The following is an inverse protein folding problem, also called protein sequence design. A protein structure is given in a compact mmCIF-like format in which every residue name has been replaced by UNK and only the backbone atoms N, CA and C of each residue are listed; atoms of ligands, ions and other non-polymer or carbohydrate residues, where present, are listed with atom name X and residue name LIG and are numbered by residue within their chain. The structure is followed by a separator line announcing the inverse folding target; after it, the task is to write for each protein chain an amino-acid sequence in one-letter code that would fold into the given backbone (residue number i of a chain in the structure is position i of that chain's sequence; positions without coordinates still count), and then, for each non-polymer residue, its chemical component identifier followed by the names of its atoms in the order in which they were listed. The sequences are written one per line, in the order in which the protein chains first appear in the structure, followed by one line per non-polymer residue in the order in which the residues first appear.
data_IF_275572968301
#
_entry.id   IF_275572968301
#
_cell.length_a   1.000
_cell.length_b   1.000
_cell.length_c   1.000
_cell.angle_alpha   90.00
_cell.angle_beta   90.00
_cell.angle_gamma   90.00
#
_symmetry.space_group_name_H-M   'P 1'
#
loop_
_entity.id
_entity.type
_entity.pdbx_description
1 polymer ?
#
# COMPACT_ATOMS: atom_id res chain seq x y z
N UNK A 1 48.67 -18.02 21.31
CA UNK A 1 47.21 -18.09 21.21
C UNK A 1 46.53 -17.01 20.06
N UNK A 2 46.24 -17.69 19.04
CA UNK A 2 45.68 -16.71 17.66
C UNK A 2 44.29 -16.01 18.29
N UNK A 3 43.88 -14.95 18.73
CA UNK A 3 42.72 -14.49 18.33
C UNK A 3 42.07 -14.58 17.38
N UNK A 4 41.08 -15.40 17.14
CA UNK A 4 40.38 -15.27 16.19
C UNK A 4 39.78 -13.98 15.92
N UNK A 5 39.80 -13.04 14.71
CA UNK A 5 39.22 -12.31 14.40
C UNK A 5 37.63 -11.78 14.74
N UNK A 6 37.16 -11.29 16.17
CA UNK A 6 35.61 -11.56 15.68
C UNK A 6 35.47 -11.38 14.58
N UNK A 7 33.97 -11.61 13.91
CA UNK A 7 33.53 -11.03 12.09
C UNK A 7 32.50 -10.03 13.72
N UNK A 8 32.62 -8.71 12.80
CA UNK A 8 32.02 -8.04 13.18
C UNK A 8 30.71 -8.19 12.71
N UNK A 9 29.97 -8.61 13.40
CA UNK A 9 28.46 -8.90 12.66
C UNK A 9 28.03 -7.61 12.38
N UNK A 10 27.72 -7.93 11.18
CA UNK A 10 27.51 -6.81 10.13
C UNK A 10 26.11 -6.69 10.14
N UNK A 11 25.51 -5.59 10.83
CA UNK A 11 24.14 -4.99 11.33
C UNK A 11 23.58 -4.88 9.85
N UNK A 12 23.28 -6.21 9.26
CA UNK A 12 22.23 -5.62 8.21
C UNK A 12 21.09 -5.35 8.44
N UNK A 13 20.78 -3.80 8.00
CA UNK A 13 19.21 -3.21 8.17
C UNK A 13 18.36 -3.77 8.04
N UNK A 14 17.13 -4.33 8.51
CA UNK A 14 15.71 -4.27 8.04
C UNK A 14 15.26 -3.48 7.13
N UNK A 15 14.39 -4.09 5.76
CA UNK A 15 13.75 -3.57 4.93
C UNK A 15 13.50 -2.44 5.43
N UNK A 16 12.43 -2.89 6.85
CA UNK A 16 11.30 -2.15 7.57
C UNK A 16 12.03 -0.80 8.35
N UNK A 17 13.23 -0.78 9.02
CA UNK A 17 13.56 -0.06 9.67
C UNK A 17 13.59 1.47 9.75
N UNK A 18 13.32 2.42 10.57
CA UNK A 18 12.84 3.27 10.22
C UNK A 18 13.76 4.31 9.62
N UNK A 19 14.98 3.88 9.36
CA UNK A 19 15.80 4.37 8.38
C UNK A 19 15.59 3.87 6.77
N UNK A 20 15.30 2.79 6.54
CA UNK A 20 14.88 2.51 5.29
C UNK A 20 13.52 2.67 4.92
N UNK A 21 12.79 2.86 5.90
CA UNK A 21 11.40 3.66 5.93
C UNK A 21 11.72 5.09 5.20
N UNK A 22 12.16 5.80 5.99
CA UNK A 22 12.77 7.45 5.71
C UNK A 22 13.52 6.87 3.91
N UNK A 23 14.23 6.24 3.60
CA UNK A 23 14.62 6.15 2.18
C UNK A 23 13.43 6.01 1.57
N UNK A 24 12.50 4.78 1.80
CA UNK A 24 11.56 4.75 1.02
C UNK A 24 10.96 5.56 0.27
N UNK A 25 10.64 6.45 1.41
CA UNK A 25 9.34 7.77 1.07
C UNK A 25 10.29 9.14 0.38
N UNK A 26 11.47 9.40 1.07
CA UNK A 26 12.13 10.49 0.91
C UNK A 26 13.10 9.93 -0.71
N UNK A 27 13.95 9.08 -0.90
CA UNK A 27 14.93 8.75 -1.50
C UNK A 27 14.77 6.90 -2.29
N UNK A 28 13.57 7.20 -3.03
CA UNK A 28 13.13 5.75 -3.41
C UNK A 28 14.36 4.90 -4.18
N UNK A 29 14.96 5.72 -4.99
CA UNK A 29 15.97 5.38 -5.83
C UNK A 29 17.16 4.72 -4.95
N UNK A 30 17.71 5.48 -3.67
CA UNK A 30 18.70 4.91 -2.81
C UNK A 30 18.19 3.73 -2.13
N UNK A 31 16.90 3.70 -1.84
CA UNK A 31 16.26 2.23 -0.93
C UNK A 31 16.40 1.47 -1.93
N UNK A 32 16.03 1.38 -3.60
CA UNK A 32 16.11 0.33 -4.21
C UNK A 32 17.59 -0.31 -4.85
N UNK A 33 18.16 0.86 -4.61
CA UNK A 33 19.42 0.79 -5.06
C UNK A 33 20.79 -0.44 -3.86
N UNK A 34 19.90 -0.19 -2.56
CA UNK A 34 20.69 -0.96 -1.71
C UNK A 34 20.05 -2.43 -1.30
N UNK A 35 18.68 -2.69 -2.01
CA UNK A 35 17.23 -3.25 -1.56
C UNK A 35 17.42 -4.84 -1.57
N UNK A 36 18.66 -5.22 -2.34
CA UNK A 36 18.96 -6.65 -2.37
C UNK A 36 20.08 -7.13 -0.96
N UNK A 37 20.81 -6.31 -0.25
CA UNK A 37 21.42 -6.03 0.79
C UNK A 37 20.71 -5.80 2.04
N UNK A 38 19.43 -5.42 1.85
CA UNK A 38 18.40 -5.33 3.54
C UNK A 38 18.04 -6.59 3.68
N UNK A 39 17.92 -7.21 5.00
CA UNK A 39 17.54 -7.96 5.51
C UNK A 39 15.88 -8.19 5.67
N UNK A 40 15.33 -9.13 4.90
CA UNK A 40 14.25 -9.38 4.60
C UNK A 40 13.25 -10.47 5.34
N UNK A 41 13.59 -10.35 6.85
CA UNK A 41 12.56 -11.00 7.84
C UNK A 41 11.59 -10.83 7.81
N UNK A 42 11.23 -9.61 8.01
CA UNK A 42 10.16 -8.65 8.51
C UNK A 42 9.05 -8.49 7.15
N UNK A 43 9.48 -8.85 5.58
CA UNK A 43 8.57 -8.40 4.64
C UNK A 43 7.26 -9.03 4.87
N UNK A 44 7.40 -10.01 5.33
CA UNK A 44 5.76 -10.46 5.54
C UNK A 44 5.07 -10.13 6.07
N UNK A 45 5.15 -9.50 7.19
CA UNK A 45 4.81 -8.25 8.25
C UNK A 45 4.91 -6.86 7.41
N UNK A 46 5.13 -6.61 6.39
CA UNK A 46 4.96 -5.35 5.71
C UNK A 46 4.17 -5.87 4.59
N UNK A 47 3.85 -7.14 4.37
CA UNK A 47 2.87 -7.96 3.26
C UNK A 47 1.38 -7.70 4.22
N UNK A 48 1.38 -7.83 5.30
CA UNK A 48 0.27 -7.79 6.07
C UNK A 48 -0.25 -6.79 6.45
N UNK A 49 0.51 -5.57 6.58
CA UNK A 49 -0.01 -3.99 6.87
C UNK A 49 -0.71 -3.85 5.46
N UNK A 50 0.27 -4.05 4.33
CA UNK A 50 -0.68 -3.81 2.82
C UNK A 50 -1.64 -4.78 2.55
N UNK A 51 -2.15 -5.94 3.15
CA UNK A 51 -3.09 -6.45 2.93
C UNK A 51 -4.30 -5.66 3.85
N UNK A 52 -3.99 -5.38 5.09
CA UNK A 52 -4.96 -4.39 6.04
C UNK A 52 -5.38 -3.80 5.26
N UNK A 53 -4.39 -2.57 4.85
CA UNK A 53 -4.87 -1.05 3.70
C UNK A 53 -5.97 -1.91 2.72
N UNK A 54 -5.61 -3.18 1.95
CA UNK A 54 -6.46 -3.51 0.84
C UNK A 54 -8.37 -3.69 1.59
N UNK A 55 -7.96 -4.53 2.35
CA UNK A 55 -9.18 -4.89 2.94
C UNK A 55 -10.01 -3.91 3.50
N UNK A 56 -9.45 -2.51 4.48
CA UNK A 56 -9.89 -0.97 4.07
C UNK A 56 -9.95 -0.67 3.38
N UNK A 57 -9.53 -0.44 1.80
CA UNK A 57 -9.68 -0.09 0.80
C UNK A 57 -11.10 -0.38 -0.11
N UNK A 58 -11.45 -1.87 -0.03
CA UNK A 58 -12.48 -2.91 0.00
C UNK A 58 -13.78 -2.24 1.00
N UNK A 59 -13.96 -2.05 2.35
CA UNK A 59 -14.92 -1.16 3.02
C UNK A 59 -15.32 -0.17 2.45
N UNK A 60 -14.22 0.74 2.58
CA UNK A 60 -14.70 2.24 1.70
C UNK A 60 -15.44 1.99 0.44
N UNK A 61 -14.77 1.16 -0.28
CA UNK A 61 -15.74 0.87 -1.61
C UNK A 61 -16.88 0.79 -1.75
N UNK A 62 -17.08 -0.18 -0.76
CA UNK A 62 -18.60 -0.80 -0.28
C UNK A 62 -19.62 0.66 0.11
N UNK A 63 -18.74 1.38 1.21
CA UNK A 63 -19.56 2.55 1.67
C UNK A 63 -19.94 3.37 0.56
N UNK A 64 -18.98 4.20 -0.15
CA UNK A 64 -19.06 4.73 -1.87
C UNK A 64 -20.38 4.24 -2.33
N UNK A 65 -20.38 2.69 -2.51
CA UNK A 65 -21.51 2.33 -3.44
C UNK A 65 -22.54 2.03 -2.81
N UNK A 66 -23.06 2.19 -1.48
CA UNK A 66 -24.07 2.11 -1.05
C UNK A 66 -24.18 3.71 -0.58
N UNK A 67 -23.44 4.71 -0.25
CA UNK A 67 -23.71 6.04 -0.78
C UNK A 67 -24.41 6.65 -2.24
N UNK A 68 -24.06 5.94 -3.36
CA UNK A 68 -24.28 6.08 -4.38
C UNK A 68 -25.92 5.30 -4.95
N UNK A 69 -26.25 4.57 -4.15
CA UNK A 69 -27.40 4.14 -4.13
C UNK A 69 -28.72 4.98 -4.17
N UNK A 70 -29.57 4.54 -4.47
CA UNK A 70 -30.86 5.83 -4.51
C UNK A 70 -31.41 5.18 -3.11
N UNK A 71 -31.56 5.27 -2.28
CA UNK A 71 -31.63 4.29 -0.84
C UNK A 71 -30.31 3.47 -0.07
N UNK A 72 -29.77 5.14 0.09
CA UNK A 72 -28.12 4.58 1.07
C UNK A 72 -28.34 3.63 2.35
N UNK A 73 -28.32 2.54 2.20
CA UNK A 73 -28.10 1.72 3.06
C UNK A 73 -26.47 1.10 3.82
N UNK A 74 -26.38 1.42 5.41
CA UNK A 74 -25.23 1.21 5.64
C UNK A 74 -25.50 -0.17 7.25
N UNK A 75 -27.17 -0.12 7.38
CA UNK A 75 -26.89 -1.20 8.28
C UNK A 75 -26.42 -2.70 8.11
N UNK A 76 -26.33 -3.09 6.97
CA UNK A 76 -25.43 -4.40 6.59
C UNK A 76 -24.24 -4.25 7.27
N UNK A 77 -23.90 -3.66 7.32
CA UNK A 77 -22.34 -3.15 8.22
C UNK A 77 -22.01 -2.51 9.22
N UNK A 78 -23.40 -1.80 10.03
CA UNK A 78 -23.28 -1.38 11.20
C UNK A 78 -22.33 -2.29 12.68
N UNK A 79 -22.39 -3.68 12.53
CA UNK A 79 -21.63 -4.67 13.35
C UNK A 79 -19.95 -4.28 13.33
N UNK A 80 -19.37 -4.04 11.91
CA UNK A 80 -18.26 -3.20 11.68
C UNK A 80 -18.16 -1.69 11.95
N UNK A 81 -19.19 -1.38 11.10
CA UNK A 81 -18.81 0.60 11.19
C UNK A 81 -19.00 1.55 12.50
N UNK A 82 -19.96 0.49 13.15
CA UNK A 82 -20.21 1.48 14.41
C UNK A 82 -19.57 1.27 15.85
N UNK A 83 -18.32 0.37 15.67
CA UNK A 83 -17.64 0.19 16.83
C UNK A 83 -16.10 -0.28 16.30
N UNK A 84 -15.12 0.70 16.80
CA UNK A 84 -13.87 0.87 16.16
C UNK A 84 -13.10 -0.73 16.89
N UNK A 85 -13.67 -1.23 17.54
CA UNK A 85 -12.80 -2.69 18.22
C UNK A 85 -13.67 -3.66 17.03
N UNK A 86 -14.57 -3.61 16.37
CA UNK A 86 -15.26 -4.81 15.56
C UNK A 86 -14.49 -4.33 14.00
N UNK A 87 -14.17 -3.15 13.67
CA UNK A 87 -13.44 -2.40 12.66
C UNK A 87 -12.36 -3.19 12.95
N UNK A 88 -11.47 -3.35 13.66
CA UNK A 88 -10.06 -3.41 13.77
C UNK A 88 -9.99 -5.10 13.88
N UNK A 89 -10.93 -5.85 14.71
CA UNK A 89 -10.96 -6.97 14.46
C UNK A 89 -11.15 -7.33 13.24
N UNK A 90 -12.40 -7.01 12.40
CA UNK A 90 -12.44 -7.23 10.99
C UNK A 90 -11.12 -7.10 9.74
N UNK A 91 -10.89 -5.66 10.24
CA UNK A 91 -10.01 -5.19 9.10
C UNK A 91 -8.20 -6.18 9.32
N UNK A 92 -7.83 -6.77 10.89
CA UNK A 92 -7.16 -7.33 11.10
C UNK A 92 -6.77 -9.11 11.00
N UNK A 93 -8.14 -9.60 10.55
CA UNK A 93 -8.34 -11.00 11.21
C UNK A 93 -8.12 -11.39 8.94
N UNK A 94 -9.15 -10.30 8.28
CA UNK A 94 -9.21 -10.40 7.04
C UNK A 94 -7.56 -9.86 5.94
N UNK A 95 -7.18 -9.01 6.73
CA UNK A 95 -5.94 -8.52 6.59
C UNK A 95 -4.81 -10.27 6.58
N UNK A 96 -4.99 -10.63 7.72
CA UNK A 96 -4.07 -12.30 8.01
C UNK A 96 -4.38 -12.91 6.75
N UNK A 97 -5.54 -13.21 6.49
CA UNK A 97 -5.94 -13.73 5.23
C UNK A 97 -5.65 -13.70 4.10
N UNK A 98 -5.88 -11.96 3.59
CA UNK A 98 -5.77 -11.41 2.42
C UNK A 98 -4.37 -11.12 2.13
N UNK A 99 -3.28 -11.55 3.09
CA UNK A 99 -1.97 -11.92 3.24
C UNK A 99 -1.48 -12.58 1.50
N UNK A 100 -2.09 -13.75 1.82
CA UNK A 100 -1.61 -14.39 0.60
C UNK A 100 -2.07 -14.13 -0.36
N UNK A 101 -3.40 -13.58 -0.59
CA UNK A 101 -3.85 -13.04 -2.15
C UNK A 101 -2.17 -11.97 -2.41
N UNK A 102 -2.44 -10.89 -1.05
CA UNK A 102 -1.34 -9.64 -1.46
C UNK A 102 -0.16 -10.15 -1.92
N UNK A 103 0.64 -11.52 -1.38
CA UNK A 103 1.71 -11.59 -1.72
C UNK A 103 1.74 -12.22 -3.08
N UNK A 104 0.58 -13.27 -3.48
CA UNK A 104 1.00 -14.40 -4.74
C UNK A 104 0.24 -13.41 -6.14
N UNK A 105 -0.77 -12.86 -5.58
CA UNK A 105 -1.50 -12.32 -6.93
C UNK A 105 -1.25 -10.63 -6.98
N UNK A 106 -0.91 -9.73 -6.26
CA UNK A 106 -0.56 -8.85 -6.65
C UNK A 106 0.97 -8.69 -7.15
N UNK A 107 2.04 -9.88 -6.68
CA UNK A 107 3.24 -10.43 -6.87
C UNK A 107 3.23 -10.79 -9.05
N UNK A 108 2.09 -12.01 -8.51
CA UNK A 108 2.03 -12.48 -10.05
C UNK A 108 1.89 -11.00 -11.03
N UNK A 109 0.63 -10.62 -10.67
CA UNK A 109 0.04 -8.80 -11.29
C UNK A 109 1.36 -7.60 -11.96
N UNK A 110 2.64 -8.04 -10.90
CA UNK A 110 3.71 -6.68 -11.19
C UNK A 110 4.69 -7.77 -12.14
N UNK A 111 4.84 -8.91 -11.64
CA UNK A 111 5.41 -9.60 -12.81
C UNK A 111 5.58 -9.44 -13.95
N UNK A 112 3.74 -9.89 -14.61
CA UNK A 112 3.18 -9.54 -15.96
C UNK A 112 3.60 -8.32 -16.28
N UNK A 113 3.18 -7.11 -15.22
CA UNK A 113 3.82 -5.52 -15.98
C UNK A 113 5.18 -5.64 -16.15
N UNK A 114 6.13 -6.64 -15.67
CA UNK A 114 7.52 -6.41 -15.84
C UNK A 114 7.79 -6.70 -16.88
N UNK A 115 7.53 -7.98 -17.45
CA UNK A 115 7.72 -9.09 -18.44
C UNK A 115 7.36 -7.64 -19.54
N UNK A 116 5.92 -6.94 -19.84
CA UNK A 116 5.69 -6.25 -20.51
C UNK A 116 6.48 -4.98 -20.68
N UNK A 117 7.06 -4.80 -20.11
CA UNK A 117 8.52 -3.98 -20.12
C UNK A 117 9.63 -4.34 -20.20
N UNK A 118 9.56 -5.50 -20.86
CA UNK A 118 10.79 -6.40 -21.59
C UNK A 118 11.79 -6.80 -20.45
N UNK A 119 11.57 -7.37 -19.30
CA UNK A 119 11.96 -8.15 -18.45
C UNK A 119 12.22 -9.25 -18.55
N UNK A 120 13.25 -10.20 -18.80
CA UNK A 120 12.91 -11.69 -18.96
C UNK A 120 13.42 -12.12 -17.55
N UNK A 121 12.27 -13.12 -17.87
CA UNK A 121 12.81 -14.21 -16.10
C UNK A 121 12.99 -13.47 -14.90
N UNK A 122 12.27 -12.24 -14.44
CA UNK A 122 12.56 -11.78 -13.42
C UNK A 122 12.54 -12.85 -11.96
N UNK A 123 13.38 -12.51 -10.89
CA UNK A 123 13.23 -13.11 -9.98
C UNK A 123 11.82 -13.10 -9.11
N UNK A 124 10.94 -14.10 -9.27
CA UNK A 124 9.71 -13.85 -8.21
C UNK A 124 9.84 -13.21 -6.69
N UNK A 125 10.72 -13.82 -5.90
CA UNK A 125 10.81 -13.39 -4.99
C UNK A 125 11.22 -11.84 -4.84
N UNK A 126 12.21 -11.42 -5.44
CA UNK A 126 12.33 -10.13 -5.47
C UNK A 126 11.40 -9.44 -6.05
N UNK A 127 10.72 -9.59 -7.34
CA UNK A 127 9.35 -8.97 -7.52
C UNK A 127 8.15 -8.85 -6.87
N UNK A 128 7.85 -9.80 -5.76
CA UNK A 128 6.69 -9.97 -4.93
C UNK A 128 7.70 -9.03 -3.56
N UNK A 129 8.64 -8.95 -3.37
CA UNK A 129 9.40 -7.79 -2.30
C UNK A 129 9.10 -6.49 -3.34
N UNK A 130 9.32 -6.45 -3.97
CA UNK A 130 9.69 -5.32 -4.60
C UNK A 130 7.91 -4.33 -4.75
N UNK A 131 7.08 -5.67 -5.10
CA UNK A 131 5.55 -5.18 -5.12
C UNK A 131 5.15 -4.34 -3.47
N UNK A 132 5.52 -5.28 -2.38
CA UNK A 132 5.06 -4.95 -1.35
C UNK A 132 5.29 -4.20 -1.03
N UNK A 133 6.91 -2.86 -1.06
CA UNK A 133 7.67 -2.07 -0.62
C UNK A 133 6.95 -0.57 -1.24
N UNK A 134 6.67 -0.95 -2.46
CA UNK A 134 5.86 -0.08 -3.00
C UNK A 134 4.01 0.06 -2.70
N UNK A 135 3.50 -0.75 -2.30
CA UNK A 135 2.25 -0.50 -1.87
C UNK A 135 2.46 -0.14 -0.39
N UNK A 136 3.40 -0.52 0.35
CA UNK A 136 3.97 0.10 1.71
C UNK A 136 3.78 1.79 1.66
N UNK A 137 4.17 2.55 0.58
CA UNK A 137 4.01 3.65 0.95
C UNK A 137 2.69 4.11 0.76
N UNK A 138 2.01 3.73 0.24
CA UNK A 138 0.64 3.75 0.56
C UNK A 138 0.14 3.59 1.51
N UNK A 139 -0.29 2.03 2.32
CA UNK A 139 -0.75 1.93 3.34
C UNK A 139 -0.46 1.96 4.13
N UNK A 140 1.25 2.46 4.83
CA UNK A 140 1.07 2.88 6.02
C UNK A 140 0.78 4.00 6.45
N UNK A 141 0.94 5.25 5.45
CA UNK A 141 -0.09 6.53 6.40
C UNK A 141 -1.51 6.42 6.61
N UNK A 142 -2.18 5.26 5.73
CA UNK A 142 -3.38 5.21 5.41
C UNK A 142 -3.75 4.30 7.20
N UNK A 143 -2.51 3.46 7.41
CA UNK A 143 -2.83 2.82 8.86
C UNK A 143 -2.56 3.90 10.15
N UNK A 144 -1.82 4.72 9.97
CA UNK A 144 -1.67 5.39 10.91
C UNK A 144 -2.28 6.93 11.19
N UNK A 145 -3.40 7.40 10.04
CA UNK A 145 -4.19 8.19 9.98
C UNK A 145 -5.48 7.48 10.60
N UNK A 146 -5.65 6.02 9.92
CA UNK A 146 -7.03 5.55 11.04
C UNK A 146 -6.28 5.05 12.41
N UNK A 147 -5.47 4.93 12.41
CA UNK A 147 -4.99 4.79 14.16
C UNK A 147 -5.23 5.93 14.81
N UNK A 148 -4.89 7.39 14.17
CA UNK A 148 -4.99 8.61 14.83
C UNK A 148 -7.11 8.79 15.23
N UNK A 149 -7.53 8.63 14.25
CA UNK A 149 -8.84 8.75 13.59
C UNK A 149 -9.69 7.48 14.88
N UNK A 150 -9.46 6.97 15.23
CA UNK A 150 -9.65 5.81 16.37
C UNK A 150 -9.68 6.80 17.94
N UNK A 151 -9.07 7.69 17.86
CA UNK A 151 -9.15 8.11 19.11
C UNK A 151 -10.06 9.99 18.87
N UNK A 152 -10.28 9.91 17.82
CA UNK A 152 -10.63 11.33 17.30
C UNK A 152 -12.24 11.37 17.29
N UNK A 153 -12.89 9.95 16.33
CA UNK A 153 -14.22 9.49 16.30
C UNK A 153 -14.46 8.61 16.96
N UNK A 154 -16.00 8.79 17.37
CA UNK A 154 -16.95 7.71 17.76
C UNK A 154 -16.29 6.02 17.37
N UNK A 155 -16.71 6.41 16.06
CA UNK A 155 -16.56 4.67 15.21
C UNK A 155 -16.49 5.34 14.10
N UNK A 156 -15.95 4.30 13.27
CA UNK A 156 -15.71 4.38 12.01
C UNK A 156 -16.36 5.29 10.65
N UNK A 157 -17.81 4.97 11.02
CA UNK A 157 -18.86 5.70 9.61
C UNK A 157 -18.91 7.26 10.57
N UNK A 158 -19.02 7.60 11.74
CA UNK A 158 -18.17 8.81 11.89
C UNK A 158 -17.06 9.38 10.89
N UNK A 159 -16.49 8.95 11.15
CA UNK A 159 -15.20 9.17 10.45
C UNK A 159 -15.27 9.42 8.67
N UNK A 160 -15.85 8.36 8.08
CA UNK A 160 -16.04 8.39 7.06
C UNK A 160 -17.01 9.67 6.09
N UNK A 161 -17.91 9.97 7.14
CA UNK A 161 -18.92 10.85 7.00
C UNK A 161 -18.30 12.67 7.82
N UNK A 162 -17.03 12.36 8.07
CA UNK A 162 -16.67 13.97 8.39
C UNK A 162 -16.18 14.48 7.51
N UNK A 163 -16.21 15.84 7.57
CA UNK A 163 -16.00 17.24 6.84
C UNK A 163 -14.72 17.22 6.68
N UNK A 164 -13.64 16.66 7.33
CA UNK A 164 -12.30 16.59 7.19
C UNK A 164 -11.26 16.25 5.50
N UNK A 165 -10.80 16.94 5.34
CA UNK A 165 -10.52 17.04 3.94
C UNK A 165 -9.55 16.43 4.04
N UNK A 166 -8.30 16.68 5.32
CA UNK A 166 -6.88 16.29 4.57
C UNK A 166 -6.57 14.66 4.62
N UNK A 167 -6.97 14.13 5.52
CA UNK A 167 -6.85 12.63 5.20
C UNK A 167 -7.26 11.83 3.85
N UNK A 168 -8.47 12.41 3.30
CA UNK A 168 -8.58 12.04 1.97
C UNK A 168 -7.54 12.51 1.01
N UNK A 169 -6.97 13.87 0.95
CA UNK A 169 -5.83 14.29 0.37
C UNK A 169 -4.36 13.50 0.67
N UNK A 170 -3.84 13.44 2.24
CA UNK A 170 -3.00 12.51 2.03
C UNK A 170 -2.79 11.27 1.26
N UNK A 171 -4.05 10.23 1.62
CA UNK A 171 -4.18 8.97 1.02
C UNK A 171 -4.07 9.37 -0.72
N UNK A 172 -4.50 9.90 -1.39
CA UNK A 172 -4.45 10.70 -2.67
C UNK A 172 -3.39 10.42 -2.74
N UNK A 173 -2.41 11.44 -2.22
CA UNK A 173 -1.18 11.68 -2.15
C UNK A 173 -0.20 10.55 -2.19
N UNK A 174 0.02 9.60 -1.23
CA UNK A 174 0.71 8.18 -1.01
C UNK A 174 0.33 7.07 -1.87
N UNK A 175 -0.84 7.39 -2.55
CA UNK A 175 -1.60 6.37 -3.43
C UNK A 175 -1.02 6.98 -5.06
N UNK A 176 -0.51 8.35 -4.97
CA UNK A 176 -0.49 8.69 -6.36
C UNK A 176 1.43 8.69 -6.40
N UNK A 177 1.92 8.93 -5.32
CA UNK A 177 3.03 8.46 -4.99
C UNK A 177 4.12 7.73 -4.84
N UNK A 178 2.90 6.40 -4.80
CA UNK A 178 3.25 4.85 -4.81
C UNK A 178 3.81 4.21 -6.08
N UNK A 179 2.75 4.82 -6.73
CA UNK A 179 3.19 4.63 -8.42
C UNK A 179 4.22 4.97 -9.02
N UNK A 180 5.00 6.30 -8.48
CA UNK A 180 6.19 6.87 -8.89
C UNK A 180 7.37 5.79 -8.07
N UNK A 181 7.07 5.21 -7.04
CA UNK A 181 8.45 4.32 -5.97
C UNK A 181 7.78 2.97 -7.21
N UNK A 182 7.20 2.40 -7.15
CA UNK A 182 7.07 1.30 -8.16
C UNK A 182 7.45 1.64 -9.19
N UNK A 183 7.32 2.67 -10.44
CA UNK A 183 8.11 2.86 -11.46
C UNK A 183 9.62 2.82 -11.41
N UNK A 184 10.23 3.61 -10.30
CA UNK A 184 11.72 3.59 -9.73
C UNK A 184 11.89 2.00 -9.41
N UNK A 185 11.49 1.71 -8.71
CA UNK A 185 11.43 0.64 -8.28
C UNK A 185 11.72 -0.70 -9.57
N UNK A 186 10.88 -0.50 -10.77
CA UNK A 186 10.79 -1.34 -12.59
C UNK A 186 12.51 -0.94 -12.80
N UNK A 187 12.84 0.59 -12.63
CA UNK A 187 13.80 0.83 -13.39
C UNK A 187 14.96 0.49 -12.31
N UNK A 188 15.08 0.25 -11.32
CA UNK A 188 16.25 0.12 -10.23
C UNK A 188 16.71 -1.04 -10.14
N UNK A 189 15.76 -1.91 -9.94
CA UNK A 189 15.55 -3.23 -9.71
C UNK A 189 15.70 -4.24 -11.08
N UNK A 190 15.06 -4.12 -11.88
CA UNK A 190 14.86 -4.95 -12.87
C UNK A 190 15.20 -4.38 -14.19
N UNK A 191 16.00 -3.30 -14.34
CA UNK A 191 16.44 -2.66 -15.37
C UNK A 191 15.03 -2.32 -16.26
N UNK A 192 13.76 -2.18 -16.19
CA UNK A 192 12.52 -2.49 -17.46
C UNK A 192 12.90 -1.16 -18.32
N UNK A 193 12.24 -1.19 -19.05
CA UNK A 193 12.54 -0.53 -20.61
C UNK A 193 11.51 0.96 -20.60
N UNK A 194 11.43 1.41 -21.58
CA UNK A 194 10.97 3.13 -21.68
C UNK A 194 9.17 2.51 -21.31
N UNK A 195 8.94 1.28 -21.18
CA UNK A 195 7.52 0.89 -21.35
C UNK A 195 7.27 0.85 -19.59
N UNK A 196 7.82 1.27 -19.20
CA UNK A 196 7.68 0.61 -17.47
C UNK A 196 7.48 2.12 -17.33
N UNK A 197 6.89 3.67 -17.80
CA UNK A 197 6.68 5.32 -17.79
C UNK A 197 4.88 4.52 -17.60
N UNK A 198 4.50 3.59 -18.75
CA UNK A 198 3.40 3.29 -19.10
C UNK A 198 2.75 2.37 -18.08
N UNK A 199 3.34 1.43 -18.06
CA UNK A 199 2.64 0.69 -16.95
C UNK A 199 2.80 0.45 -15.57
N UNK A 200 3.98 1.07 -14.86
CA UNK A 200 3.86 1.27 -13.79
C UNK A 200 3.50 2.83 -13.24
N UNK A 201 3.53 3.78 -14.20
CA UNK A 201 3.00 5.35 -13.86
C UNK A 201 2.13 5.82 -14.30
N UNK A 202 1.98 6.13 -15.77
CA UNK A 202 0.93 6.23 -16.52
C UNK A 202 -0.74 5.66 -15.74
N UNK A 203 -0.12 4.58 -16.51
CA UNK A 203 -1.89 3.80 -16.55
C UNK A 203 -2.88 3.71 -15.10
N UNK A 204 -1.36 3.50 -13.64
CA UNK A 204 -2.06 3.73 -12.62
C UNK A 204 -3.18 5.16 -12.20
N UNK A 205 -1.86 6.31 -13.28
CA UNK A 205 -2.19 7.69 -12.62
C UNK A 205 -3.43 8.49 -13.64
N UNK A 206 -3.68 7.61 -14.78
CA UNK A 206 -5.12 7.91 -15.24
C UNK A 206 -6.57 6.92 -14.80
N UNK A 207 -6.29 5.91 -14.28
CA UNK A 207 -7.03 5.43 -13.41
C UNK A 207 -7.44 6.36 -12.28
N UNK A 208 -5.95 6.46 -11.28
CA UNK A 208 -6.84 7.57 -10.03
C UNK A 208 -7.27 8.71 -10.43
N UNK A 209 -6.88 9.24 -11.29
CA UNK A 209 -7.98 10.94 -12.22
C UNK A 209 -9.37 10.17 -12.47
N UNK A 210 -9.89 9.50 -13.23
CA UNK A 210 -10.77 8.50 -13.28
C UNK A 210 -11.93 8.59 -12.11
N UNK A 211 -11.17 7.80 -11.03
CA UNK A 211 -11.35 7.81 -9.87
C UNK A 211 -11.94 9.09 -9.05
N UNK A 212 -10.93 9.87 -9.04
CA UNK A 212 -11.23 11.62 -8.20
C UNK A 212 -12.42 12.06 -9.20
N UNK A 213 -12.32 11.90 -10.34
CA UNK A 213 -13.26 12.90 -11.15
C UNK A 213 -14.65 12.47 -11.04
N UNK A 214 -14.93 10.72 -10.66
CA UNK A 214 -16.36 9.87 -10.56
C UNK A 214 -16.68 11.08 -8.82
N UNK A 215 -15.95 10.68 -7.92
CA UNK A 215 -15.77 10.98 -6.87
C UNK A 215 -16.28 13.12 -6.87
N UNK A 216 -15.56 13.61 -7.36
CA UNK A 216 -16.22 14.97 -7.26
C UNK A 216 -17.31 15.07 -8.18
N UNK A 217 -18.41 14.46 -9.19
CA UNK A 217 -19.19 14.53 -10.18
C UNK A 217 -20.45 13.77 -9.08
N UNK A 218 -20.49 13.29 -8.16
CA UNK A 218 -20.78 12.76 -6.96
C UNK A 218 -21.34 13.64 -5.92
N UNK A 219 -20.34 14.71 -5.55
CA UNK A 219 -20.65 15.54 -4.85
C UNK A 219 -21.02 16.65 -5.47
N UNK A 220 -20.81 16.83 -6.62
CA UNK A 220 -21.21 18.25 -7.09
C UNK A 220 -22.85 18.28 -7.74
N UNK A 221 -23.27 16.97 -7.76
CA UNK A 221 -24.79 16.68 -8.55
C UNK A 221 -26.04 16.60 -6.95
N UNK A 222 -25.46 16.53 -5.80
CA UNK A 222 -26.22 16.72 -4.50
C UNK A 222 -26.08 18.41 -4.48
#
# INVERSE_FOLDING_TARGET
MFTEPKIQDIKIDSVISPKQIAKLYFKPKAFFLMFAKLDMQYIHFATYIVAVFFVMDRIDTKLVKALASDHPNYSSYSFILDHWLNYWICVLALGAVASFITWFFYGWWYEIRLKWCGVENPDTALVRQANIMQWFVAAFPVIVITVIQTFIYDNYLDTFFSEEIWSGLIILFFSIYSCWVSYVAAKILFLANKRAILWFLALPLVFYSFVVIAMFSMFAGS
#
